data_IF_913743024767
#
_entry.id   IF_913743024767
#
_cell.length_a   1.000
_cell.length_b   1.000
_cell.length_c   1.000
_cell.angle_alpha   90.00
_cell.angle_beta   90.00
_cell.angle_gamma   90.00
#
_symmetry.space_group_name_H-M   'P 1'
#
loop_
_entity.id
_entity.type
_entity.pdbx_description
1 polymer ?
#
# COMPACT_ATOMS: atom_id res chain seq x y z
N UNK A 1 8.33 -54.62 -3.81
CA UNK A 1 8.32 -53.19 -3.49
C UNK A 1 7.53 -53.45 -2.57
N UNK A 2 8.30 -52.64 -1.17
CA UNK A 2 7.42 -52.03 0.14
C UNK A 2 6.35 -51.26 -0.13
N UNK A 3 5.17 -51.75 -0.10
CA UNK A 3 4.00 -50.90 0.12
C UNK A 3 3.80 -49.63 0.70
N UNK A 4 4.81 -49.65 1.80
CA UNK A 4 4.78 -48.99 3.21
C UNK A 4 5.81 -47.44 2.89
N UNK A 5 6.65 -47.53 1.52
CA UNK A 5 7.77 -46.57 1.05
C UNK A 5 6.37 -45.80 0.37
N UNK A 6 5.57 -46.31 -0.03
CA UNK A 6 4.61 -45.41 -0.76
C UNK A 6 4.11 -44.33 -0.17
N UNK A 7 3.64 -45.02 1.26
CA UNK A 7 2.69 -43.98 2.05
C UNK A 7 3.15 -43.64 2.15
N UNK A 8 4.56 -43.54 2.92
CA UNK A 8 5.29 -42.39 3.62
C UNK A 8 6.06 -40.93 2.51
N UNK A 9 5.65 -41.77 1.14
CA UNK A 9 6.45 -40.65 0.27
C UNK A 9 5.47 -39.67 -0.50
N UNK A 10 4.03 -40.40 -0.58
CA UNK A 10 3.24 -39.53 -0.34
C UNK A 10 2.54 -38.75 0.99
N UNK A 11 3.12 -38.92 1.90
CA UNK A 11 2.93 -38.11 2.75
C UNK A 11 3.37 -36.56 2.83
N UNK A 12 4.94 -37.25 2.67
CA UNK A 12 5.94 -36.18 2.62
C UNK A 12 5.71 -35.25 1.36
N UNK A 13 5.19 -35.60 -0.04
CA UNK A 13 5.09 -34.69 -0.89
C UNK A 13 3.87 -33.39 -0.52
N UNK A 14 2.47 -34.54 -0.32
CA UNK A 14 1.30 -33.96 0.00
C UNK A 14 2.25 -32.69 1.43
N UNK A 15 2.77 -33.05 2.50
CA UNK A 15 3.10 -32.37 3.36
C UNK A 15 3.47 -31.30 2.56
N UNK A 16 4.96 -31.54 1.81
CA UNK A 16 5.56 -29.93 1.21
C UNK A 16 4.71 -29.04 0.52
N UNK A 17 3.84 -29.78 -0.65
CA UNK A 17 2.65 -29.29 -1.00
C UNK A 17 1.92 -28.19 -0.57
N UNK A 18 1.82 -28.67 0.61
CA UNK A 18 0.92 -27.86 1.48
C UNK A 18 1.45 -26.47 2.08
N UNK A 19 2.87 -26.41 2.96
CA UNK A 19 4.17 -26.24 2.93
C UNK A 19 4.08 -24.69 1.67
N UNK A 20 4.74 -25.42 0.77
CA UNK A 20 4.64 -24.68 -0.54
C UNK A 20 3.35 -23.51 -0.77
N UNK A 21 2.01 -24.00 -0.55
CA UNK A 21 1.32 -22.98 -0.87
C UNK A 21 0.87 -22.26 0.00
N UNK A 22 1.32 -22.39 1.46
CA UNK A 22 1.04 -21.53 2.74
C UNK A 22 2.29 -20.29 2.29
N UNK A 23 3.45 -20.65 2.08
CA UNK A 23 4.73 -20.02 2.15
C UNK A 23 3.99 -18.94 0.69
N UNK A 24 3.94 -19.23 -0.67
CA UNK A 24 4.00 -18.53 -1.55
C UNK A 24 2.33 -18.16 -2.22
N UNK A 25 1.49 -18.39 -0.86
CA UNK A 25 0.27 -17.33 -0.58
C UNK A 25 0.70 -16.12 0.98
N UNK A 26 1.91 -16.19 1.20
CA UNK A 26 2.56 -15.30 1.71
C UNK A 26 3.13 -13.61 0.57
N UNK A 27 2.42 -12.63 0.94
CA UNK A 27 2.81 -11.61 -0.25
C UNK A 27 3.93 -10.95 -0.11
N UNK A 28 4.31 -10.75 1.35
CA UNK A 28 5.75 -10.45 1.65
C UNK A 28 7.03 -11.29 0.78
N UNK A 29 6.88 -12.44 1.46
CA UNK A 29 7.60 -13.30 0.68
C UNK A 29 8.05 -13.61 -0.67
N UNK A 30 6.52 -13.89 -1.38
CA UNK A 30 6.57 -13.50 -2.90
C UNK A 30 7.21 -12.16 -3.29
N UNK A 31 7.02 -10.99 -2.96
CA UNK A 31 7.48 -9.54 -3.04
C UNK A 31 9.05 -10.11 -3.11
N UNK A 32 9.56 -10.63 -1.79
CA UNK A 32 11.09 -10.76 -1.59
C UNK A 32 11.67 -11.65 -2.25
N UNK A 33 11.21 -12.41 -2.98
CA UNK A 33 11.31 -13.65 -4.08
C UNK A 33 11.64 -13.15 -4.79
N UNK A 34 10.19 -12.10 -5.58
CA UNK A 34 10.81 -11.72 -7.06
C UNK A 34 11.62 -10.39 -7.10
N UNK A 35 11.92 -9.78 -5.68
CA UNK A 35 13.35 -8.49 -5.79
C UNK A 35 14.65 -9.43 -5.94
N UNK A 36 14.63 -10.76 -5.73
CA UNK A 36 16.21 -10.99 -5.49
C UNK A 36 16.10 -11.91 -6.91
N UNK A 37 17.26 -11.36 -7.69
CA UNK A 37 17.61 -11.88 -8.87
C UNK A 37 17.94 -13.12 -8.84
N UNK A 38 18.86 -13.69 -7.81
CA UNK A 38 19.11 -14.73 -7.63
C UNK A 38 18.15 -16.45 -7.95
N UNK A 39 16.95 -15.55 -7.17
CA UNK A 39 16.02 -16.52 -6.66
C UNK A 39 14.42 -16.23 -7.27
N UNK A 40 14.45 -14.75 -8.41
CA UNK A 40 12.90 -14.76 -8.92
C UNK A 40 12.78 -16.12 -9.98
N UNK A 41 13.78 -16.94 -10.78
CA UNK A 41 13.93 -17.84 -11.58
C UNK A 41 13.13 -18.62 -11.17
N UNK A 42 12.96 -18.99 -9.53
CA UNK A 42 12.09 -19.83 -8.80
C UNK A 42 10.45 -19.38 -9.44
N UNK A 43 9.67 -18.52 -9.21
CA UNK A 43 8.41 -18.28 -9.78
C UNK A 43 8.41 -18.78 -10.92
N UNK A 44 6.82 -18.92 -11.23
CA UNK A 44 6.14 -19.15 -12.46
C UNK A 44 5.33 -17.82 -12.68
N UNK A 45 5.09 -18.09 -13.58
CA UNK A 45 4.37 -16.87 -14.22
C UNK A 45 3.16 -15.88 -13.47
N UNK A 46 2.76 -16.69 -12.99
CA UNK A 46 1.38 -16.59 -11.94
C UNK A 46 2.19 -15.92 -10.63
N UNK A 47 2.72 -16.83 -9.95
CA UNK A 47 3.54 -16.01 -8.64
C UNK A 47 4.14 -14.98 -8.91
N UNK A 48 4.79 -14.86 -10.46
CA UNK A 48 5.74 -13.64 -10.59
C UNK A 48 4.38 -12.02 -10.99
N UNK A 49 3.45 -12.68 -11.82
CA UNK A 49 2.44 -11.33 -11.74
C UNK A 49 2.05 -10.83 -10.24
N UNK A 50 1.62 -12.14 -9.26
CA UNK A 50 1.16 -11.80 -7.46
C UNK A 50 2.57 -11.14 -6.78
N UNK A 51 3.71 -11.21 -7.02
CA UNK A 51 4.86 -10.63 -6.64
C UNK A 51 5.01 -9.15 -6.98
N UNK A 52 5.03 -8.97 -8.12
CA UNK A 52 4.51 -7.60 -8.97
C UNK A 52 3.33 -6.85 -8.09
N UNK A 53 2.56 -7.90 -7.21
CA UNK A 53 1.20 -6.69 -7.46
C UNK A 53 1.23 -6.37 -5.67
N UNK A 54 1.69 -7.68 -5.07
CA UNK A 54 1.89 -7.55 -3.69
C UNK A 54 2.93 -6.32 -3.39
N UNK A 55 4.46 -6.61 -4.07
CA UNK A 55 4.95 -5.18 -4.26
C UNK A 55 4.46 -3.93 -4.18
N UNK A 56 3.59 -3.90 -5.22
CA UNK A 56 2.51 -2.55 -5.54
C UNK A 56 1.69 -2.14 -4.32
N UNK A 57 1.20 -3.13 -3.63
CA UNK A 57 0.54 -2.81 -2.54
C UNK A 57 1.38 -2.33 -1.53
N UNK A 58 2.64 -2.77 -1.36
CA UNK A 58 3.25 -2.33 -0.27
C UNK A 58 3.96 -1.42 -0.83
N UNK A 59 3.63 -0.85 -1.48
CA UNK A 59 4.70 0.63 -2.29
C UNK A 59 3.76 1.22 -1.90
N UNK A 60 2.06 1.18 -1.99
CA UNK A 60 1.29 2.17 -1.64
C UNK A 60 1.26 2.37 -0.10
N UNK A 61 1.06 1.50 0.43
CA UNK A 61 1.31 1.24 1.91
C UNK A 61 2.42 2.49 2.32
N UNK A 62 2.98 2.52 1.82
CA UNK A 62 4.82 2.72 2.32
C UNK A 62 4.21 4.40 1.97
N UNK A 63 3.86 4.82 0.77
CA UNK A 63 3.76 6.09 -0.11
C UNK A 63 2.83 7.04 0.90
N UNK A 64 1.52 6.07 1.33
CA UNK A 64 0.53 6.81 2.24
C UNK A 64 0.89 6.85 3.40
N UNK A 65 1.51 6.63 4.19
CA UNK A 65 2.50 6.47 5.44
C UNK A 65 3.37 8.02 5.75
N UNK A 66 4.11 8.03 4.47
CA UNK A 66 4.99 9.20 4.42
C UNK A 66 3.92 10.34 4.36
N UNK A 67 3.05 10.25 3.59
CA UNK A 67 1.79 11.42 3.30
C UNK A 67 1.31 11.86 4.37
N UNK A 68 1.26 10.86 5.61
CA UNK A 68 0.22 11.01 6.66
C UNK A 68 1.47 11.83 7.58
N UNK A 69 2.72 11.53 7.46
CA UNK A 69 3.54 11.98 8.67
C UNK A 69 3.92 13.62 8.33
N UNK A 70 3.81 13.83 6.69
CA UNK A 70 4.17 15.73 6.49
C UNK A 70 3.41 16.26 6.79
N UNK A 71 1.65 15.36 8.07
CA UNK A 71 1.26 16.66 7.74
C UNK A 71 1.14 16.96 9.49
N UNK A 72 2.01 16.81 10.30
CA UNK A 72 2.06 16.69 11.47
C UNK A 72 3.21 17.86 12.32
N UNK A 73 3.15 18.89 11.55
CA UNK A 73 3.90 20.14 12.18
C UNK A 73 2.86 21.14 12.43
N UNK A 74 1.71 20.82 13.79
CA UNK A 74 0.97 22.13 13.49
C UNK A 74 2.09 23.34 13.80
N UNK A 75 1.99 24.51 13.09
CA UNK A 75 2.03 25.86 13.77
C UNK A 75 1.34 26.12 14.56
N UNK A 76 1.71 26.69 15.60
CA UNK A 76 1.50 27.81 17.07
C UNK A 76 0.38 28.42 16.90
N UNK A 77 -0.75 28.08 17.26
CA UNK A 77 -2.19 29.25 17.27
C UNK A 77 -2.34 29.18 18.76
N UNK A 78 -2.18 30.43 19.33
CA UNK A 78 -2.36 30.83 20.63
C UNK A 78 -4.02 30.93 21.11
N UNK A 79 -4.34 30.62 22.25
CA UNK A 79 -5.35 30.61 23.11
C UNK A 79 -6.71 32.38 22.64
N UNK A 80 -7.61 31.83 22.98
CA UNK A 80 -8.66 33.28 23.30
C UNK A 80 -9.57 32.36 24.04
N UNK A 81 -10.20 32.63 25.46
CA UNK A 81 -11.05 32.33 26.12
C UNK A 81 -12.47 32.79 25.96
N UNK A 82 -13.65 32.39 25.53
CA UNK A 82 -14.94 33.77 25.95
C UNK A 82 -15.94 32.78 26.12
N UNK A 83 -16.19 32.86 27.56
CA UNK A 83 -17.60 32.48 28.22
C UNK A 83 -18.65 33.60 27.95
N UNK A 84 -19.84 33.55 27.54
CA UNK A 84 -20.83 33.85 28.11
C UNK A 84 -22.60 33.91 27.52
N UNK A 85 -23.56 33.61 28.35
CA UNK A 85 -24.71 33.25 28.22
C UNK A 85 -25.44 34.33 27.77
N UNK A 86 -26.93 33.62 26.83
CA UNK A 86 -27.72 35.03 27.04
C UNK A 86 -29.17 34.07 25.92
N UNK A 87 -30.18 33.71 27.29
CA UNK A 87 -31.55 33.37 26.63
C UNK A 87 -32.12 34.81 25.78
N UNK A 88 -33.24 34.64 24.87
CA UNK A 88 -33.86 34.87 25.01
C UNK A 88 -35.06 34.37 23.43
N UNK A 89 -36.38 34.04 24.35
CA UNK A 89 -37.41 33.75 23.38
C UNK A 89 -37.71 34.68 22.66
N UNK A 90 -38.34 34.65 21.25
CA UNK A 90 -39.43 35.10 20.94
C UNK A 90 -39.83 34.91 19.25
N UNK A 91 -41.28 34.35 19.42
CA UNK A 91 -41.66 34.15 18.25
C UNK A 91 -42.38 35.21 17.27
N UNK A 92 -41.76 35.05 15.84
CA UNK A 92 -42.64 35.99 14.78
C UNK A 92 -42.52 34.86 13.48
N UNK A 93 -43.83 34.96 12.84
CA UNK A 93 -43.95 34.12 11.70
C UNK A 93 -43.23 34.86 10.41
N UNK A 94 -42.46 34.19 10.12
CA UNK A 94 -41.96 34.57 8.51
C UNK A 94 -41.43 33.00 8.48
N UNK A 95 -41.03 32.99 7.17
CA UNK A 95 -40.73 31.91 6.39
C UNK A 95 -39.22 32.18 6.31
N UNK A 96 -38.64 32.50 7.83
CA UNK A 96 -37.54 32.83 7.67
C UNK A 96 -36.42 31.41 7.56
N UNK A 97 -35.55 31.23 5.99
CA UNK A 97 -34.52 30.52 5.22
C UNK A 97 -33.97 30.65 6.97
N UNK A 98 -33.86 29.37 7.73
CA UNK A 98 -33.21 29.30 8.66
C UNK A 98 -31.73 28.93 7.95
N UNK A 99 -31.11 30.19 8.47
CA UNK A 99 -29.53 30.81 7.95
C UNK A 99 -29.01 29.69 8.59
N UNK A 100 -28.76 28.84 10.05
CA UNK A 100 -27.74 28.20 10.24
C UNK A 100 -28.13 26.73 9.39
N UNK A 101 -29.24 26.20 8.90
CA UNK A 101 -29.78 25.32 7.66
C UNK A 101 -29.20 25.86 6.45
N UNK A 102 -29.28 26.88 6.21
CA UNK A 102 -28.68 27.44 4.41
C UNK A 102 -26.97 27.37 5.16
N UNK A 103 -26.35 27.99 5.43
CA UNK A 103 -24.90 27.64 6.11
C UNK A 103 -24.84 26.20 6.24
N UNK A 104 -25.11 25.39 6.87
CA UNK A 104 -24.72 24.04 6.43
C UNK A 104 -24.98 23.66 5.31
N UNK A 105 -25.78 23.73 4.49
CA UNK A 105 -26.07 23.13 3.27
C UNK A 105 -24.42 23.88 2.09
N UNK A 106 -24.36 24.92 2.74
CA UNK A 106 -23.38 25.75 1.33
C UNK A 106 -22.09 25.10 2.22
N UNK A 107 -21.86 24.79 3.47
CA UNK A 107 -20.39 23.89 3.98
C UNK A 107 -20.55 23.05 3.35
N UNK A 108 -21.79 22.12 3.60
CA UNK A 108 -21.81 20.42 3.15
C UNK A 108 -21.65 20.22 1.24
N UNK A 109 -21.58 21.20 0.58
CA UNK A 109 -21.57 21.95 -0.58
C UNK A 109 -20.08 21.49 -0.89
N UNK A 110 -19.60 22.72 0.16
CA UNK A 110 -18.10 22.92 -0.32
C UNK A 110 -17.12 21.94 -0.15
N UNK A 111 -17.40 21.04 0.88
CA UNK A 111 -17.10 19.88 1.53
C UNK A 111 -17.26 19.36 0.37
N UNK A 112 -18.61 18.55 -0.34
CA UNK A 112 -18.29 18.00 -0.93
C UNK A 112 -17.89 17.92 -2.29
N UNK A 113 -17.28 19.27 -3.03
CA UNK A 113 -17.08 19.69 -3.89
C UNK A 113 -15.13 19.28 -3.30
N UNK A 114 -14.50 20.04 -2.37
CA UNK A 114 -13.40 19.39 -2.04
C UNK A 114 -12.86 18.39 -2.37
N UNK A 115 -13.77 16.77 -1.30
CA UNK A 115 -14.08 15.76 -1.42
C UNK A 115 -14.10 15.40 -2.56
N UNK A 116 -15.28 15.76 -3.79
CA UNK A 116 -15.17 15.22 -5.40
C UNK A 116 -14.03 15.76 -6.14
N UNK A 117 -13.38 16.75 -5.53
CA UNK A 117 -11.99 17.23 -6.97
C UNK A 117 -10.87 16.79 -6.27
N UNK A 118 -10.81 16.55 -4.42
CA UNK A 118 -9.72 15.32 -4.55
C UNK A 118 -9.16 14.09 -4.23
N UNK A 119 -10.32 13.21 -4.33
CA UNK A 119 -10.74 11.92 -4.91
C UNK A 119 -10.43 11.85 -6.44
N UNK A 120 -10.99 12.60 -7.22
CA UNK A 120 -10.35 12.61 -8.62
C UNK A 120 -8.99 12.89 -8.93
N UNK A 121 -8.10 13.76 -8.04
CA UNK A 121 -7.00 13.97 -8.07
C UNK A 121 -5.99 13.19 -7.38
N UNK A 122 -6.84 12.22 -6.87
CA UNK A 122 -6.09 11.05 -6.36
C UNK A 122 -5.77 9.77 -7.10
N UNK A 123 -7.09 9.73 -7.44
CA UNK A 123 -7.19 8.73 -8.50
C UNK A 123 -6.17 8.88 -9.84
N UNK A 124 -6.15 10.22 -10.66
CA UNK A 124 -5.15 10.16 -11.48
C UNK A 124 -3.66 10.03 -11.15
N UNK A 125 -3.27 10.73 -9.96
CA UNK A 125 -1.77 10.51 -9.16
C UNK A 125 -1.40 8.88 -8.80
N UNK A 126 -2.69 8.04 -8.18
CA UNK A 126 -2.25 6.35 -8.28
C UNK A 126 -2.07 5.44 -9.24
N UNK A 127 -3.41 6.33 -10.59
CA UNK A 127 -2.94 5.57 -11.75
C UNK A 127 -1.63 5.92 -12.58
N UNK A 128 -1.18 7.11 -12.16
CA UNK A 128 0.31 7.55 -13.10
C UNK A 128 1.57 6.61 -12.32
N UNK A 129 1.28 6.95 -10.82
CA UNK A 129 1.98 5.95 -9.43
C UNK A 129 2.38 4.60 -10.18
N UNK A 130 1.09 4.25 -10.52
CA UNK A 130 0.79 2.57 -10.98
C UNK A 130 1.99 2.32 -12.31
N UNK A 131 1.85 3.39 -13.26
CA UNK A 131 2.17 2.74 -14.35
C UNK A 131 4.02 3.03 -14.15
N UNK A 132 4.45 3.91 -13.77
CA UNK A 132 5.64 4.64 -13.53
C UNK A 132 6.21 3.05 -12.89
N UNK A 133 5.24 2.70 -11.77
CA UNK A 133 5.93 1.57 -10.65
C UNK A 133 6.18 0.40 -11.57
N UNK A 134 5.68 -0.01 -12.48
CA UNK A 134 5.58 -1.12 -12.95
C UNK A 134 6.23 -1.06 -14.00
N UNK A 135 6.54 0.02 -14.32
CA UNK A 135 7.63 0.67 -15.57
C UNK A 135 9.12 0.26 -14.71
N UNK A 136 9.22 0.82 -14.08
CA UNK A 136 10.31 0.72 -12.81
C UNK A 136 11.13 -0.80 -12.74
N UNK A 137 10.07 -1.64 -12.45
CA UNK A 137 9.77 -3.42 -12.11
C UNK A 137 10.73 -3.81 -13.87
N UNK A 138 10.06 -3.14 -14.82
CA UNK A 138 11.21 -3.82 -16.14
C UNK A 138 12.57 -3.44 -15.87
N UNK A 139 13.15 -2.12 -15.01
CA UNK A 139 14.62 -1.89 -15.03
C UNK A 139 15.20 -3.30 -13.53
N UNK A 140 14.15 -3.06 -12.78
CA UNK A 140 14.68 -4.15 -11.74
C UNK A 140 14.98 -6.05 -12.47
N UNK A 141 13.90 -6.09 -13.38
CA UNK A 141 14.36 -7.33 -14.24
C UNK A 141 15.30 -7.21 -15.32
N UNK A 142 16.16 -6.46 -15.33
CA UNK A 142 17.71 -6.04 -16.21
C UNK A 142 18.22 -7.01 -14.81
N UNK A 143 18.34 -7.21 -13.84
CA UNK A 143 19.06 -7.57 -12.93
C UNK A 143 18.51 -9.39 -12.83
N UNK A 144 19.56 -10.01 -13.47
CA UNK A 144 19.19 -11.35 -13.21
C UNK A 144 20.02 -12.34 -12.66
N UNK A 145 20.24 -13.47 -12.70
CA UNK A 145 20.85 -14.43 -12.09
C UNK A 145 22.12 -14.25 -12.78
N UNK A 146 22.36 -13.96 -13.96
CA UNK A 146 23.63 -13.86 -14.73
C UNK A 146 24.61 -12.78 -14.26
N UNK A 147 23.61 -11.44 -13.61
CA UNK A 147 24.44 -10.90 -13.42
C UNK A 147 25.20 -10.65 -11.91
N UNK A 148 25.24 -12.52 -11.32
CA UNK A 148 25.28 -12.44 -9.97
C UNK A 148 25.78 -11.69 -9.00
N UNK A 149 24.71 -10.39 -9.17
CA UNK A 149 24.76 -9.95 -7.79
C UNK A 149 23.72 -10.31 -6.69
N UNK A 150 23.75 -10.25 -5.22
CA UNK A 150 22.88 -10.53 -4.53
C UNK A 150 21.89 -9.37 -4.21
N UNK A 151 20.98 -9.90 -3.58
CA UNK A 151 19.75 -8.64 -3.57
C UNK A 151 20.29 -7.33 -2.84
N UNK A 152 20.81 -7.58 -1.61
CA UNK A 152 21.85 -6.59 -0.69
C UNK A 152 22.29 -5.82 -1.96
N UNK A 153 23.29 -6.07 -2.48
CA UNK A 153 23.79 -5.33 -3.72
C UNK A 153 22.92 -4.87 -4.76
N UNK A 154 22.15 -5.34 -5.09
CA UNK A 154 21.03 -4.94 -6.38
C UNK A 154 20.19 -3.92 -5.74
N UNK A 155 19.47 -3.97 -4.67
CA UNK A 155 19.05 -2.82 -3.69
C UNK A 155 19.35 -1.37 -4.31
N UNK A 156 20.28 -1.01 -4.12
CA UNK A 156 21.07 0.21 -4.16
C UNK A 156 20.59 0.99 -6.02
N UNK A 157 21.04 -0.33 -6.54
CA UNK A 157 20.44 -0.43 -8.00
C UNK A 157 19.64 0.05 -8.80
N UNK A 158 18.34 -0.56 -8.21
CA UNK A 158 17.31 -0.59 -8.24
C UNK A 158 16.33 1.42 -8.38
N UNK A 159 15.68 1.34 -9.35
CA UNK A 159 14.76 2.93 -9.40
C UNK A 159 14.76 3.02 -7.93
N UNK A 160 14.22 4.57 -7.44
CA UNK A 160 14.19 5.18 -6.26
C UNK A 160 12.89 4.96 -5.58
N UNK A 161 11.89 4.77 -6.89
CA UNK A 161 10.15 4.28 -6.45
C UNK A 161 10.47 2.95 -6.35
N UNK A 162 11.07 1.90 -6.37
CA UNK A 162 11.34 0.61 -5.70
C UNK A 162 11.80 0.46 -4.92
N UNK A 163 13.02 1.23 -4.69
CA UNK A 163 14.32 0.94 -3.76
C UNK A 163 13.87 1.12 -2.18
N UNK A 164 13.30 1.65 -2.27
CA UNK A 164 12.44 1.73 -0.23
C UNK A 164 11.58 0.81 -0.15
N UNK A 165 10.67 0.53 -0.95
CA UNK A 165 9.65 -1.10 -0.56
C UNK A 165 10.69 -2.15 -0.64
N UNK A 166 11.74 -2.27 -1.76
CA UNK A 166 12.48 -3.22 -1.60
C UNK A 166 13.33 -3.42 -0.36
N UNK A 167 14.01 -2.45 0.11
CA UNK A 167 14.27 -2.77 1.60
C UNK A 167 13.62 -2.79 2.65
N UNK A 168 12.30 -2.33 2.70
CA UNK A 168 11.36 -2.48 3.23
C UNK A 168 10.64 -4.75 3.36
N UNK A 169 10.53 -4.92 2.63
CA UNK A 169 10.61 -6.31 1.83
C UNK A 169 11.64 -7.10 1.90
N UNK A 170 12.52 -6.50 2.62
CA UNK A 170 13.98 -7.93 2.42
C UNK A 170 14.33 -7.90 4.12
N UNK A 171 13.69 -6.41 4.97
CA UNK A 171 14.19 -6.43 5.50
C UNK A 171 12.62 -7.15 6.78
N UNK A 172 11.96 -7.24 6.42
CA UNK A 172 10.79 -8.15 7.07
C UNK A 172 11.06 -9.49 7.16
N UNK A 173 10.79 -9.87 8.21
CA UNK A 173 10.87 -11.55 8.39
C UNK A 173 9.62 -11.93 7.64
N UNK A 174 9.88 -13.23 7.11
CA UNK A 174 8.66 -13.95 6.22
C UNK A 174 7.58 -14.36 7.25
N UNK A 175 6.14 -13.93 7.70
CA UNK A 175 5.52 -13.80 8.22
C UNK A 175 4.64 -15.14 8.22
N UNK A 176 4.61 -16.10 9.39
CA UNK A 176 4.07 -17.08 9.09
C UNK A 176 2.56 -16.97 9.52
#
# INVERSE_FOLDING_TARGET
>A
LNKSGGLIAEGIVSSMKRRENVLLDNKILLAAVYLDPMNRILLDNDQTSKGKEALYEIAVRIKEMKSQTEIHEPEQVRNIDKSSSSDSDSASSNKEIDFDSYLDTIEQAKVKRHRSENAAAVDIKNTRFQQDFFGALMEVEKFDRSSKVTVEEAIPAYPEIVKDVARAVTAMPPTQ
#
